data_IF_245820564843
#
_entry.id   IF_245820564843
#
_cell.length_a   1.000
_cell.length_b   1.000
_cell.length_c   1.000
_cell.angle_alpha   90.00
_cell.angle_beta   90.00
_cell.angle_gamma   90.00
#
_symmetry.space_group_name_H-M   'P 1'
#
loop_
_entity.id
_entity.type
_entity.pdbx_description
1 polymer ?
#
# COMPACT_ATOMS: atom_id res chain seq x y z
N UNK A 1 73.53 -5.91 14.27
CA UNK A 1 74.66 -4.51 14.41
C UNK A 1 73.85 -3.44 13.71
N UNK A 2 73.73 -2.39 14.70
CA UNK A 2 73.61 -0.95 13.77
C UNK A 2 72.47 -1.00 12.57
N UNK A 3 71.26 -0.14 12.86
CA UNK A 3 70.87 1.02 13.58
C UNK A 3 71.95 2.03 12.28
N UNK A 4 70.82 3.15 11.40
CA UNK A 4 71.31 4.57 11.35
C UNK A 4 69.93 4.67 10.21
N UNK A 5 68.97 5.78 11.61
CA UNK A 5 67.85 6.71 10.35
C UNK A 5 68.88 7.58 9.42
N UNK A 6 67.78 8.50 8.46
CA UNK A 6 68.19 9.62 7.99
C UNK A 6 67.67 9.45 6.79
N UNK A 7 65.87 9.91 6.95
CA UNK A 7 65.49 11.59 6.82
C UNK A 7 65.63 11.86 5.41
N UNK A 8 64.51 12.66 5.15
CA UNK A 8 63.88 13.99 3.61
C UNK A 8 64.66 14.09 2.44
N UNK A 9 63.97 14.05 1.24
CA UNK A 9 63.88 14.71 0.45
C UNK A 9 62.28 14.89 -0.15
N UNK A 10 61.50 16.30 0.32
CA UNK A 10 60.47 16.87 -0.48
C UNK A 10 60.15 16.87 -1.80
N UNK A 11 59.27 16.03 -2.24
CA UNK A 11 58.95 16.04 -3.56
C UNK A 11 57.37 16.48 -3.89
N UNK A 12 57.33 18.36 -3.62
CA UNK A 12 55.84 18.46 -3.80
C UNK A 12 55.77 18.66 -5.51
N UNK A 13 54.75 17.72 -5.86
CA UNK A 13 54.23 18.01 -7.33
C UNK A 13 52.76 18.33 -6.81
N UNK A 14 52.05 19.10 -7.52
CA UNK A 14 50.79 20.04 -7.22
C UNK A 14 50.27 19.08 -8.41
N UNK A 15 49.22 18.55 -8.55
CA UNK A 15 48.69 18.92 -9.24
C UNK A 15 46.70 18.48 -8.78
N UNK A 16 46.89 20.05 -8.90
CA UNK A 16 45.15 20.80 -9.36
C UNK A 16 44.31 20.20 -11.12
N UNK A 17 43.49 19.51 -10.71
CA UNK A 17 42.54 18.82 -11.41
C UNK A 17 40.96 17.87 -10.84
N UNK A 18 41.05 18.91 -9.80
CA UNK A 18 39.23 18.55 -9.12
C UNK A 18 38.39 18.91 -10.47
N UNK A 19 37.96 18.26 -11.49
CA UNK A 19 37.00 18.53 -12.34
C UNK A 19 35.79 18.47 -11.22
N UNK A 20 35.01 19.55 -10.58
CA UNK A 20 33.85 19.56 -9.71
C UNK A 20 32.62 19.27 -11.28
N UNK A 21 32.38 18.62 -11.36
CA UNK A 21 31.01 17.69 -11.78
C UNK A 21 30.42 18.15 -10.92
N UNK A 22 29.31 18.98 -10.67
CA UNK A 22 28.41 19.22 -10.33
C UNK A 22 27.36 18.38 -10.51
N UNK A 23 27.54 17.03 -9.83
CA UNK A 23 26.27 16.03 -10.00
C UNK A 23 25.46 16.49 -9.59
N UNK A 24 24.15 17.59 -10.06
CA UNK A 24 22.98 17.47 -9.40
C UNK A 24 22.33 16.33 -10.04
N UNK A 25 22.23 15.13 -8.51
CA UNK A 25 21.52 14.15 -8.77
C UNK A 25 20.04 14.93 -7.84
N UNK A 26 19.47 15.19 -8.94
CA UNK A 26 18.03 15.28 -8.45
C UNK A 26 17.70 14.11 -7.60
N UNK A 27 17.42 14.26 -6.32
CA UNK A 27 17.09 13.02 -5.37
C UNK A 27 15.16 13.19 -5.74
N UNK A 28 15.24 12.34 -6.52
CA UNK A 28 13.96 11.79 -6.96
C UNK A 28 13.15 11.20 -5.40
N UNK A 29 12.99 11.78 -4.78
CA UNK A 29 11.99 11.02 -3.26
C UNK A 29 11.07 10.60 -3.81
N UNK A 30 10.56 9.23 -3.60
CA UNK A 30 9.29 8.89 -3.94
C UNK A 30 8.54 8.87 -2.48
N UNK A 31 7.39 9.17 -2.40
CA UNK A 31 6.60 9.34 -1.34
C UNK A 31 6.14 7.96 -0.68
N UNK A 32 6.54 7.83 0.35
CA UNK A 32 6.13 6.30 0.77
C UNK A 32 4.14 5.77 0.74
N UNK A 33 4.35 4.87 0.50
CA UNK A 33 3.38 4.16 -0.27
C UNK A 33 1.83 3.94 0.67
N UNK A 34 2.18 4.41 1.95
CA UNK A 34 1.08 4.53 3.01
C UNK A 34 0.30 5.35 2.40
N UNK A 35 -0.09 5.62 1.22
CA UNK A 35 -0.49 7.44 0.57
C UNK A 35 -1.91 7.18 -0.02
N UNK A 36 -2.64 5.72 0.50
CA UNK A 36 -4.21 5.77 -0.26
C UNK A 36 -5.46 6.02 1.23
N UNK A 37 -6.14 7.09 0.26
CA UNK A 37 -7.70 7.31 1.66
C UNK A 37 -8.46 6.03 1.80
N UNK A 38 -8.40 4.43 1.47
CA UNK A 38 -9.27 3.79 1.85
C UNK A 38 -9.36 3.17 2.95
N UNK A 39 -10.04 3.26 3.95
CA UNK A 39 -10.30 2.92 5.17
C UNK A 39 -10.70 1.48 4.86
N UNK A 40 -10.72 0.22 5.79
CA UNK A 40 -10.69 -0.63 5.95
C UNK A 40 -10.87 -1.48 7.37
N UNK A 41 -12.27 -1.94 7.70
CA UNK A 41 -12.33 -2.76 8.95
C UNK A 41 -12.99 -3.76 8.91
N UNK A 42 -13.29 -4.51 9.88
CA UNK A 42 -14.01 -5.98 9.88
C UNK A 42 -14.53 -5.64 11.40
N UNK A 43 -16.18 -6.21 10.91
CA UNK A 43 -17.35 -6.41 11.93
C UNK A 43 -17.45 -7.82 12.12
N UNK A 44 -17.45 -8.29 13.39
CA UNK A 44 -17.87 -9.72 13.39
C UNK A 44 -19.67 -9.79 13.54
N UNK A 45 -20.43 -10.43 12.42
CA UNK A 45 -22.07 -10.66 12.63
C UNK A 45 -22.53 -12.04 13.49
N UNK A 46 -21.95 -12.96 13.45
CA UNK A 46 -22.09 -13.37 14.06
C UNK A 46 -20.78 -14.61 14.52
N UNK A 47 -20.96 -15.49 15.16
CA UNK A 47 -19.56 -16.48 15.46
C UNK A 47 -19.24 -17.02 14.31
N UNK A 48 -18.23 -17.19 13.74
CA UNK A 48 -17.35 -17.49 13.02
C UNK A 48 -17.84 -16.56 11.07
N UNK A 49 -18.68 -15.76 11.68
CA UNK A 49 -19.19 -15.02 10.40
C UNK A 49 -18.52 -13.29 10.40
N UNK A 50 -18.10 -13.04 8.92
CA UNK A 50 -17.27 -11.31 9.34
C UNK A 50 -17.95 -10.85 8.21
N UNK A 51 -17.88 -9.67 8.34
CA UNK A 51 -17.88 -8.76 7.17
C UNK A 51 -16.99 -7.50 7.16
N UNK A 52 -16.22 -7.16 5.95
CA UNK A 52 -15.24 -6.50 5.66
C UNK A 52 -15.93 -4.93 5.09
N UNK A 53 -15.14 -3.97 5.75
CA UNK A 53 -16.02 -2.92 5.49
C UNK A 53 -15.04 -1.91 4.96
N UNK A 54 -15.47 -1.26 3.39
CA UNK A 54 -14.47 -0.25 2.88
C UNK A 54 -14.99 0.77 3.15
N UNK A 55 -14.21 2.07 3.34
CA UNK A 55 -14.69 3.66 3.19
C UNK A 55 -13.31 4.40 1.92
N UNK A 56 -14.41 4.94 1.23
CA UNK A 56 -13.71 6.19 0.88
C UNK A 56 -13.83 7.53 1.57
N UNK A 57 -13.10 8.64 1.78
CA UNK A 57 -13.66 9.65 2.23
C UNK A 57 -14.33 10.41 0.87
N UNK A 58 -15.17 11.48 1.12
CA UNK A 58 -15.88 12.26 0.65
C UNK A 58 -15.20 12.64 -1.09
N UNK A 59 -15.62 12.87 -1.77
CA UNK A 59 -14.93 13.21 -3.51
C UNK A 59 -14.36 11.97 -3.90
N UNK A 60 -14.21 10.69 -3.29
CA UNK A 60 -13.15 9.72 -3.92
C UNK A 60 -14.51 8.98 -4.22
N UNK A 61 -14.18 7.75 -5.15
CA UNK A 61 -15.19 6.74 -5.00
C UNK A 61 -14.57 5.74 -6.16
N UNK A 62 -14.84 3.86 -5.78
CA UNK A 62 -14.53 3.39 -6.37
C UNK A 62 -14.82 3.38 -7.73
N UNK A 63 -14.56 3.14 -8.91
CA UNK A 63 -14.22 2.59 -9.94
C UNK A 63 -15.27 1.14 -10.55
N UNK A 64 -16.85 1.15 -11.25
CA UNK A 64 -17.44 -0.02 -10.80
C UNK A 64 -16.75 -1.40 -12.40
N UNK A 65 -16.06 -0.51 -13.26
CA UNK A 65 -15.16 -1.79 -13.94
C UNK A 65 -14.10 -2.08 -14.05
N UNK A 66 -13.31 -1.30 -12.51
CA UNK A 66 -12.21 -1.67 -12.72
C UNK A 66 -11.63 -3.27 -12.30
N UNK A 67 -10.72 -3.71 -12.00
CA UNK A 67 -10.30 -5.02 -11.63
C UNK A 67 -10.07 -5.20 -10.47
N UNK A 68 -10.52 -5.07 -9.47
CA UNK A 68 -10.67 -4.82 -7.83
C UNK A 68 -10.02 -6.51 -8.31
N UNK A 69 -9.47 -6.54 -6.79
CA UNK A 69 -8.88 -7.82 -6.47
C UNK A 69 -8.68 -8.03 -4.89
N UNK A 70 -9.76 -8.34 -4.24
CA UNK A 70 -9.19 -8.95 -2.67
C UNK A 70 -8.90 -10.13 -2.36
N UNK A 71 -8.03 -10.66 -1.48
CA UNK A 71 -7.71 -12.03 -1.33
C UNK A 71 -7.63 -12.45 0.50
N UNK A 72 -8.09 -12.77 1.29
CA UNK A 72 -8.26 -12.88 2.37
C UNK A 72 -7.71 -14.61 2.80
N UNK A 73 -6.44 -14.44 3.73
CA UNK A 73 -6.13 -15.61 3.62
C UNK A 73 -5.48 -15.86 5.31
N UNK A 74 -5.86 -16.71 6.17
CA UNK A 74 -5.85 -17.16 7.65
C UNK A 74 -4.57 -17.62 8.18
N UNK A 75 -3.76 -17.52 8.98
CA UNK A 75 -2.62 -17.73 9.54
C UNK A 75 -2.91 -18.04 11.06
N UNK A 76 -2.02 -19.15 11.95
CA UNK A 76 -1.82 -18.94 13.01
C UNK A 76 -3.25 -20.05 13.79
N UNK A 77 -3.57 -20.78 13.12
CA UNK A 77 -5.03 -21.52 13.07
C UNK A 77 -6.16 -21.18 12.96
N UNK A 78 -6.02 -19.64 12.06
CA UNK A 78 -7.52 -19.47 11.59
C UNK A 78 -7.22 -20.12 10.15
N UNK A 79 -8.77 -20.61 9.50
CA UNK A 79 -8.72 -21.18 8.31
C UNK A 79 -10.33 -20.05 7.63
N UNK A 80 -9.66 -19.88 6.50
CA UNK A 80 -10.86 -18.41 5.47
C UNK A 80 -11.74 -20.20 4.81
N UNK A 81 -12.82 -19.98 5.24
CA UNK A 81 -13.83 -20.80 4.35
C UNK A 81 -14.27 -20.44 2.81
N UNK A 82 -15.06 -19.47 3.26
CA UNK A 82 -16.03 -18.84 2.00
C UNK A 82 -15.78 -17.23 1.93
N UNK A 83 -15.44 -16.49 1.15
CA UNK A 83 -15.66 -14.93 0.80
C UNK A 83 -16.13 -14.84 -0.05
N UNK A 84 -17.75 -13.81 0.23
CA UNK A 84 -17.92 -13.02 -1.24
C UNK A 84 -17.24 -11.28 -1.72
N UNK A 85 -16.15 -11.39 -2.37
CA UNK A 85 -15.35 -10.31 -2.07
C UNK A 85 -15.23 -9.16 -3.44
N UNK A 86 -16.48 -9.70 -3.90
CA UNK A 86 -16.66 -9.08 -5.36
C UNK A 86 -17.22 -7.44 -4.61
N UNK A 87 -16.59 -6.31 -4.88
CA UNK A 87 -17.50 -4.90 -5.00
C UNK A 87 -18.78 -4.86 -5.42
N UNK A 88 -19.51 -4.56 -4.77
CA UNK A 88 -21.15 -3.30 -5.43
C UNK A 88 -21.49 -3.07 -4.48
N UNK A 89 -22.31 -2.51 -4.89
CA UNK A 89 -23.23 -0.88 -4.41
C UNK A 89 -23.88 -0.89 -4.94
N UNK A 90 -24.77 0.83 -4.61
CA UNK A 90 -25.85 1.82 -5.65
C UNK A 90 -24.56 2.47 -6.17
N UNK A 91 -25.54 2.65 -7.30
CA UNK A 91 -24.23 3.65 -8.04
C UNK A 91 -24.56 4.97 -8.15
N UNK A 92 -23.19 5.70 -7.81
CA UNK A 92 -23.13 7.10 -7.41
C UNK A 92 -24.29 7.94 -8.27
N UNK A 93 -24.57 8.86 -7.92
CA UNK A 93 -25.57 9.67 -8.41
C UNK A 93 -25.47 10.99 -9.78
N UNK A 94 -24.31 11.27 -9.61
CA UNK A 94 -23.42 12.48 -10.36
C UNK A 94 -22.94 11.51 -11.07
N UNK A 95 -22.31 10.47 -11.55
CA UNK A 95 -21.02 10.18 -11.66
C UNK A 95 -21.66 8.17 -11.94
N UNK A 96 -21.89 7.67 -12.80
CA UNK A 96 -22.30 6.58 -13.00
C UNK A 96 -21.68 5.44 -13.21
N UNK A 97 -20.50 5.73 -13.30
CA UNK A 97 -19.08 4.68 -13.38
C UNK A 97 -18.80 4.36 -11.98
N UNK A 98 -19.59 4.79 -11.35
CA UNK A 98 -18.62 4.29 -9.54
C UNK A 98 -19.88 4.09 -8.78
N UNK A 99 -19.12 3.60 -7.40
CA UNK A 99 -19.94 3.00 -6.50
C UNK A 99 -20.28 4.32 -5.95
N UNK A 100 -21.45 4.64 -5.17
CA UNK A 100 -22.01 5.47 -3.93
C UNK A 100 -21.32 5.31 -3.01
N UNK A 101 -21.28 4.08 -2.51
CA UNK A 101 -20.63 3.54 -1.56
C UNK A 101 -20.43 1.84 -1.81
N UNK A 102 -19.57 1.11 -1.21
CA UNK A 102 -19.22 -0.52 -1.38
C UNK A 102 -20.04 -0.99 -0.08
N UNK A 103 -21.17 -2.33 -0.11
CA UNK A 103 -21.69 -2.92 0.58
C UNK A 103 -20.63 -4.21 1.03
N UNK A 104 -20.66 -3.90 2.36
CA UNK A 104 -19.78 -4.93 3.50
C UNK A 104 -19.74 -6.14 2.75
N UNK A 105 -18.50 -7.11 2.69
CA UNK A 105 -17.91 -8.02 1.89
C UNK A 105 -18.31 -9.39 3.01
N UNK A 106 -18.79 -10.64 2.64
CA UNK A 106 -19.57 -11.05 3.98
C UNK A 106 -18.64 -12.31 3.51
N UNK A 107 -17.65 -12.58 4.49
CA UNK A 107 -16.82 -14.27 4.56
C UNK A 107 -16.69 -14.89 5.74
N UNK A 108 -16.34 -16.03 6.00
CA UNK A 108 -16.62 -17.14 6.79
C UNK A 108 -15.12 -17.50 7.48
N UNK A 109 -15.32 -17.84 8.43
CA UNK A 109 -13.73 -18.34 8.83
C UNK A 109 -14.10 -19.71 10.12
N UNK A 110 -13.23 -20.03 10.16
CA UNK A 110 -13.05 -21.09 11.50
C UNK A 110 -11.57 -20.98 12.04
N UNK A 111 -11.65 -21.40 13.06
CA UNK A 111 -11.05 -21.10 13.97
C UNK A 111 -10.45 -19.66 14.71
N UNK A 112 -9.20 -19.82 15.57
CA UNK A 112 -8.94 -17.99 15.64
C UNK A 112 -7.13 -17.83 15.67
N UNK A 113 -6.76 -16.57 15.01
CA UNK A 113 -5.79 -16.34 14.98
C UNK A 113 -5.56 -15.23 14.26
N UNK A 114 -4.72 -14.81 12.90
CA UNK A 114 -4.63 -13.73 12.04
C UNK A 114 -5.22 -13.73 10.54
N UNK A 115 -6.01 -13.01 10.17
CA UNK A 115 -6.37 -12.82 8.93
C UNK A 115 -5.66 -11.77 8.11
N UNK A 116 -5.26 -11.98 7.40
CA UNK A 116 -3.99 -11.83 6.35
C UNK A 116 -5.37 -10.84 5.25
N UNK A 117 -5.32 -9.67 4.82
CA UNK A 117 -5.97 -9.15 3.66
C UNK A 117 -4.77 -8.58 2.95
N UNK A 118 -5.16 -8.91 1.72
CA UNK A 118 -3.99 -8.72 0.22
C UNK A 118 -5.11 -7.99 -0.54
N UNK A 119 -5.07 -6.98 -0.91
CA UNK A 119 -6.02 -6.25 -1.77
C UNK A 119 -5.34 -5.15 -2.96
N UNK A 120 -6.04 -5.33 -3.87
CA UNK A 120 -5.42 -4.13 -5.34
C UNK A 120 -7.09 -3.84 -5.64
N UNK A 121 -7.03 -2.24 -5.49
CA UNK A 121 -8.06 -1.52 -5.45
C UNK A 121 -8.01 -0.07 -6.85
N UNK A 122 -9.17 -0.13 -7.28
CA UNK A 122 -8.64 1.09 -7.71
C UNK A 122 -9.96 2.06 -7.74
N UNK A 123 -9.38 3.24 -7.35
CA UNK A 123 -10.55 4.43 -6.75
C UNK A 123 -10.13 5.85 -7.41
N UNK A 124 -10.86 6.57 -7.54
CA UNK A 124 -10.46 7.60 -8.32
C UNK A 124 -10.73 9.22 -6.95
N UNK A 125 -10.11 10.14 -7.74
CA UNK A 125 -10.77 11.72 -7.02
C UNK A 125 -11.25 12.20 -7.65
N UNK A 126 -12.18 12.89 -7.14
CA UNK A 126 -13.41 13.45 -8.54
C UNK A 126 -13.03 15.20 -8.59
N UNK A 127 -12.01 15.11 -7.51
CA UNK A 127 -11.77 17.02 -7.51
C UNK A 127 -10.81 17.04 -8.31
N UNK A 128 -9.53 15.94 -8.26
CA UNK A 128 -8.36 16.49 -9.13
C UNK A 128 -9.04 15.34 -10.42
N UNK A 129 -9.88 14.57 -10.53
CA UNK A 129 -10.17 14.14 -11.79
C UNK A 129 -8.65 12.96 -12.16
N UNK A 130 -8.51 12.29 -11.45
CA UNK A 130 -7.48 10.88 -11.41
C UNK A 130 -7.99 9.73 -10.51
N UNK A 131 -7.30 8.58 -11.05
CA UNK A 131 -7.51 7.50 -11.02
C UNK A 131 -6.53 6.78 -10.49
N UNK A 132 -6.33 6.18 -9.44
CA UNK A 132 -5.15 5.46 -8.68
C UNK A 132 -5.50 3.86 -7.97
N UNK A 133 -4.02 2.72 -8.87
CA UNK A 133 -4.47 2.02 -7.81
C UNK A 133 -3.92 1.82 -6.55
N UNK A 134 -4.58 1.44 -5.96
CA UNK A 134 -3.98 1.35 -4.12
C UNK A 134 -3.71 -0.29 -4.24
N UNK A 135 -2.67 -0.74 -3.41
CA UNK A 135 -2.12 -1.93 -2.73
C UNK A 135 -2.65 -1.58 -1.22
N UNK A 136 -3.42 -2.53 -1.19
CA UNK A 136 -4.01 -2.50 0.44
C UNK A 136 -3.41 -3.78 1.35
N UNK A 137 -2.59 -3.63 2.03
CA UNK A 137 -1.95 -5.09 3.19
C UNK A 137 -2.33 -4.91 4.19
N UNK A 138 -3.78 -5.24 4.80
CA UNK A 138 -3.36 -5.65 6.75
C UNK A 138 -3.66 -6.85 7.31
N UNK A 139 -3.36 -6.87 8.61
CA UNK A 139 -3.38 -7.74 9.45
C UNK A 139 -4.06 -7.60 10.52
N UNK A 140 -5.10 -8.76 10.71
CA UNK A 140 -6.33 -8.55 11.67
C UNK A 140 -6.43 -9.91 12.70
N UNK A 141 -6.61 -9.45 14.32
CA UNK A 141 -6.67 -10.61 15.20
C UNK A 141 -8.23 -10.79 15.31
N UNK A 142 -8.23 -12.42 14.87
CA UNK A 142 -9.91 -12.83 15.09
C UNK A 142 -10.11 -14.00 16.04
#
# INVERSE_FOLDING_TARGET
>A
MKQTRILFILSVLVFMGSVGGTRLFSTLSAEPLDSHPIDISIKQKSPGKYELEMFLPKDFGFQMEAPHRIFLSGNDGLKVLNADLKLKGPVHPKKPEYFEYVKPLTFQVEGKGKLQLDAKLFYCNFVKNICIPAKVNKSFSI
#
